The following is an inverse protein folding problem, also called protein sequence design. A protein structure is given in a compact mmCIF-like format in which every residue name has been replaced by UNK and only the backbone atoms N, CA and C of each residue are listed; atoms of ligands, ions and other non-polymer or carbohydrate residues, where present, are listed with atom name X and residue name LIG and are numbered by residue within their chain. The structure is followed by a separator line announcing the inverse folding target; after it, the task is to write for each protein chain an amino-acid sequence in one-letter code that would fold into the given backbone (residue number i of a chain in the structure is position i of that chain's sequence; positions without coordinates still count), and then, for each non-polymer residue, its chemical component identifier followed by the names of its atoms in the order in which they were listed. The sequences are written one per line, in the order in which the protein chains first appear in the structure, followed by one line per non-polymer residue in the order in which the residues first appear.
data_IF_193992407484
#
_entry.id   IF_193992407484
#
_cell.length_a   1.000
_cell.length_b   1.000
_cell.length_c   1.000
_cell.angle_alpha   90.00
_cell.angle_beta   90.00
_cell.angle_gamma   90.00
#
_symmetry.space_group_name_H-M   'P 1'
#
loop_
_entity.id
_entity.type
_entity.pdbx_description
1 polymer ?
#
# COMPACT_ATOMS: atom_id res chain seq x y z
N UNK A 1 -7.08 12.10 6.04
CA UNK A 1 -6.20 13.29 4.96
C UNK A 1 -6.37 12.35 4.09
N UNK A 2 -6.41 12.94 2.70
CA UNK A 2 -6.29 12.56 1.83
C UNK A 2 -4.78 12.71 1.51
N UNK A 3 -4.21 11.63 0.27
CA UNK A 3 -2.75 12.01 -0.01
C UNK A 3 -2.65 13.35 -0.92
N UNK A 4 -3.44 13.35 -1.43
CA UNK A 4 -3.28 15.11 -2.63
C UNK A 4 -3.82 16.26 -1.69
N UNK A 5 -4.09 15.95 -0.11
CA UNK A 5 -4.12 17.03 0.48
C UNK A 5 -2.98 17.21 1.17
N UNK A 6 -2.38 16.43 1.37
CA UNK A 6 -0.74 16.32 2.19
C UNK A 6 0.59 17.19 1.64
N UNK A 7 1.28 17.50 2.25
CA UNK A 7 2.69 18.07 1.38
C UNK A 7 3.36 17.22 0.62
N UNK A 8 3.09 16.08 0.92
CA UNK A 8 4.02 15.57 -0.31
C UNK A 8 2.94 15.11 -1.40
N UNK A 9 1.90 15.47 -1.42
CA UNK A 9 1.41 15.32 -2.66
C UNK A 9 2.16 16.39 -4.09
N UNK A 10 2.70 16.87 -4.08
CA UNK A 10 3.85 17.39 -5.36
C UNK A 10 4.53 16.46 -5.53
N UNK A 11 4.83 15.19 -4.80
CA UNK A 11 5.79 14.41 -5.42
C UNK A 11 5.16 12.64 -5.70
N UNK A 12 3.62 13.27 -6.10
CA UNK A 12 2.70 12.14 -6.53
C UNK A 12 3.27 11.92 -8.35
N UNK A 13 3.55 11.47 -8.76
CA UNK A 13 4.63 10.90 -10.51
C UNK A 13 3.18 10.33 -11.29
N UNK A 14 2.46 9.72 -10.68
CA UNK A 14 1.05 9.31 -11.87
C UNK A 14 -0.23 9.13 -10.63
N UNK A 15 -1.10 8.94 -11.12
CA UNK A 15 -2.48 8.49 -10.56
C UNK A 15 -3.05 8.17 -11.35
N UNK A 16 -3.76 7.25 -10.68
CA UNK A 16 -4.70 6.08 -11.06
C UNK A 16 -6.36 6.03 -10.88
N UNK A 17 -7.05 6.28 -11.68
CA UNK A 17 -8.64 5.73 -10.63
C UNK A 17 -9.19 4.91 -11.25
N UNK A 18 -9.96 4.09 -10.24
CA UNK A 18 -10.70 2.74 -10.51
C UNK A 18 -12.23 2.85 -9.65
N UNK A 19 -12.92 1.66 -9.82
CA UNK A 19 -14.08 1.56 -9.01
C UNK A 19 -14.10 1.48 -7.86
N UNK A 20 -12.53 1.14 -7.19
CA UNK A 20 -12.18 0.41 -6.31
C UNK A 20 -11.75 1.73 -5.56
N UNK A 21 -10.86 2.34 -6.26
CA UNK A 21 -10.95 3.88 -5.40
C UNK A 21 -9.41 4.32 -6.48
N UNK A 22 -8.62 5.44 -5.82
CA UNK A 22 -7.62 6.20 -6.46
C UNK A 22 -6.04 5.97 -6.02
N UNK A 23 -5.23 5.37 -7.02
CA UNK A 23 -3.75 4.87 -6.91
C UNK A 23 -3.17 5.96 -7.06
N UNK A 24 -1.99 6.27 -6.11
CA UNK A 24 -1.27 7.37 -6.34
C UNK A 24 0.51 6.81 -6.38
N UNK A 25 1.19 7.19 -7.25
CA UNK A 25 2.22 6.61 -7.39
C UNK A 25 3.20 7.75 -6.99
N UNK A 26 4.59 7.51 -6.49
CA UNK A 26 5.67 7.72 -6.15
C UNK A 26 6.40 6.81 -6.78
N UNK A 27 7.59 7.04 -6.66
CA UNK A 27 8.93 6.41 -7.49
C UNK A 27 9.26 4.93 -6.50
N UNK A 28 9.57 5.14 -5.51
CA UNK A 28 8.87 3.50 -4.76
C UNK A 28 7.53 3.52 -4.03
N UNK A 29 6.90 4.16 -3.95
CA UNK A 29 5.72 3.85 -3.29
C UNK A 29 4.58 4.20 -3.98
N UNK A 30 3.49 3.18 -3.74
CA UNK A 30 2.28 3.68 -3.76
C UNK A 30 1.70 4.00 -2.82
N UNK A 31 0.53 4.88 -2.96
CA UNK A 31 -0.72 5.22 -1.97
C UNK A 31 -2.10 4.92 -2.52
N UNK A 32 -2.43 3.56 -1.99
CA UNK A 32 -4.09 3.68 -2.34
C UNK A 32 -5.02 3.83 -1.24
N UNK A 33 -5.76 4.49 -1.69
CA UNK A 33 -7.37 5.14 -1.00
C UNK A 33 -8.19 4.74 -1.68
N UNK A 34 -8.82 3.20 -1.23
CA UNK A 34 -10.18 2.83 -1.59
C UNK A 34 -11.62 3.64 -1.30
N UNK A 35 -12.57 3.05 -2.31
CA UNK A 35 -13.92 3.99 -1.65
C UNK A 35 -14.91 3.48 -0.57
N UNK A 36 -15.52 4.23 -0.13
CA UNK A 36 -16.15 4.01 1.27
C UNK A 36 -17.37 2.22 0.77
N UNK A 37 -17.28 1.50 1.65
CA UNK A 37 -18.16 0.04 1.83
C UNK A 37 -17.89 -0.66 0.98
N UNK A 38 -16.95 -0.93 0.12
CA UNK A 38 -16.39 -1.92 -0.52
C UNK A 38 -15.66 -2.78 -0.36
N UNK A 39 -15.51 -4.14 -0.24
CA UNK A 39 -15.00 -5.33 -0.20
C UNK A 39 -13.90 -5.95 -1.02
N UNK A 40 -12.67 -5.68 -0.61
CA UNK A 40 -11.44 -5.74 -1.50
C UNK A 40 -11.17 -7.05 -1.59
N UNK A 41 -11.25 -7.70 -2.40
CA UNK A 41 -10.75 -9.21 -3.17
C UNK A 41 -9.85 -8.56 -4.63
N UNK A 42 -9.27 -10.27 -4.76
CA UNK A 42 -8.52 -10.15 -5.96
C UNK A 42 -9.24 -9.75 -7.37
N UNK A 43 -10.72 -9.92 -7.33
CA UNK A 43 -11.45 -9.46 -8.56
C UNK A 43 -11.71 -8.14 -8.24
N UNK A 44 -11.75 -7.33 -7.36
CA UNK A 44 -12.43 -6.10 -7.15
C UNK A 44 -11.23 -4.86 -7.33
N UNK A 45 -10.00 -5.68 -6.62
CA UNK A 45 -8.59 -5.16 -6.68
C UNK A 45 -8.37 -5.36 -8.41
N UNK A 46 -8.37 -6.10 -9.10
CA UNK A 46 -8.14 -6.51 -10.37
C UNK A 46 -7.03 -5.25 -11.35
N UNK A 47 -8.06 -4.30 -11.26
CA UNK A 47 -7.22 -2.73 -12.12
C UNK A 47 -6.41 -2.51 -10.66
N UNK A 48 -6.42 -2.49 -9.91
CA UNK A 48 -5.34 -2.04 -9.40
C UNK A 48 -3.97 -2.41 -9.42
N UNK A 49 -4.13 -4.16 -9.32
CA UNK A 49 -2.81 -5.19 -8.82
C UNK A 49 -2.39 -4.76 -10.98
N UNK A 50 -3.28 -4.46 -11.69
CA UNK A 50 -2.44 -4.14 -12.99
C UNK A 50 -2.26 -2.92 -13.48
N UNK A 51 -2.30 -1.57 -12.52
CA UNK A 51 -1.32 -0.73 -12.79
C UNK A 51 -0.47 -0.63 -11.52
N UNK A 52 -0.54 -1.34 -10.57
CA UNK A 52 0.59 -1.56 -9.86
C UNK A 52 1.79 -2.53 -10.67
N UNK A 53 1.94 -3.73 -11.87
CA UNK A 53 2.43 -4.06 -12.60
C UNK A 53 2.60 -3.53 -13.45
N UNK A 54 2.08 -2.42 -14.13
CA UNK A 54 2.14 -1.26 -15.25
C UNK A 54 3.37 -0.73 -14.75
N UNK A 55 3.51 -0.11 -13.83
CA UNK A 55 4.38 0.83 -13.36
C UNK A 55 5.33 0.65 -12.18
N UNK A 56 5.41 -1.06 -11.53
CA UNK A 56 6.84 -1.04 -11.19
C UNK A 56 7.28 -2.58 -11.59
N UNK A 57 6.68 -3.06 -12.60
CA UNK A 57 6.56 -3.99 -13.57
C UNK A 57 7.26 -5.41 -11.77
N UNK A 58 8.22 -6.38 -12.56
CA UNK A 58 8.50 -7.50 -11.32
C UNK A 58 9.47 -7.03 -10.96
N UNK A 59 10.58 -6.26 -10.92
CA UNK A 59 11.96 -6.02 -10.64
C UNK A 59 12.44 -4.78 -9.96
N UNK A 60 11.80 -3.55 -9.97
CA UNK A 60 11.55 -2.45 -9.22
C UNK A 60 11.20 -2.82 -7.46
N UNK A 61 12.03 -2.74 -6.56
CA UNK A 61 11.63 -2.66 -5.14
C UNK A 61 10.79 -1.89 -4.87
N UNK A 62 9.50 -1.82 -4.35
CA UNK A 62 7.98 -0.57 -3.68
C UNK A 62 7.50 -1.37 -2.68
N UNK A 63 6.85 -0.50 -2.26
CA UNK A 63 5.89 -0.24 -1.02
C UNK A 63 4.66 -0.13 -1.11
N UNK A 64 3.46 -0.47 -0.81
CA UNK A 64 1.96 0.43 -0.50
C UNK A 64 1.91 0.60 0.71
N UNK A 65 1.02 1.31 0.33
CA UNK A 65 0.30 1.92 1.76
C UNK A 65 -0.77 2.22 1.91
N UNK A 66 -1.50 1.94 2.53
CA UNK A 66 -3.28 1.79 1.95
C UNK A 66 -3.29 3.34 3.05
N UNK A 67 -3.85 4.04 3.16
CA UNK A 67 -4.41 5.41 3.52
C UNK A 67 -6.02 4.96 3.72
N UNK A 68 -6.30 4.82 4.84
CA UNK A 68 -7.45 4.26 4.97
C UNK A 68 -8.82 5.43 5.76
N UNK A 69 -8.67 6.50 4.69
CA UNK A 69 -9.39 7.68 5.09
C UNK A 69 -11.18 7.39 4.58
N UNK A 70 -11.22 6.02 3.79
CA UNK A 70 -12.52 5.63 4.21
C UNK A 70 -13.13 4.04 4.89
N UNK A 71 -13.84 3.66 5.23
CA UNK A 71 -14.14 1.82 5.76
C UNK A 71 -14.59 1.20 4.82
N UNK A 72 -13.84 -0.09 4.31
CA UNK A 72 -13.91 -0.47 4.18
C UNK A 72 -13.46 -2.36 4.54
N UNK A 73 -13.44 -3.32 3.49
CA UNK A 73 -13.04 -4.53 4.09
C UNK A 73 -11.99 -5.07 2.81
N UNK A 74 -11.01 -6.29 3.62
CA UNK A 74 -9.82 -6.51 2.57
C UNK A 74 -10.49 -8.50 2.73
N UNK A 75 -10.46 -8.99 1.77
CA UNK A 75 -10.05 -10.52 1.71
C UNK A 75 -8.95 -11.07 2.76
N UNK A 76 -8.68 -11.14 3.39
CA UNK A 76 -7.08 -11.17 4.15
C UNK A 76 -6.59 -12.82 3.72
N UNK A 77 -7.67 -13.77 3.34
CA UNK A 77 -7.25 -15.07 2.42
C UNK A 77 -5.67 -14.72 0.96
N UNK A 78 -6.69 -13.65 0.57
CA UNK A 78 -6.04 -13.59 -0.62
C UNK A 78 -4.53 -12.85 -0.59
N UNK A 79 -3.83 -12.13 0.42
CA UNK A 79 -2.69 -11.62 0.62
C UNK A 79 -1.72 -12.26 0.35
N UNK A 80 -1.70 -13.87 0.16
CA UNK A 80 -0.49 -14.82 -0.54
C UNK A 80 -0.52 -14.98 -1.79
N UNK A 81 -1.17 -14.31 -2.47
CA UNK A 81 -1.68 -14.73 -3.92
C UNK A 81 -1.14 -13.17 -4.59
N UNK A 82 -1.68 -11.85 -3.73
CA UNK A 82 -1.06 -10.71 -3.70
C UNK A 82 0.57 -10.70 -3.78
N UNK A 83 0.61 -11.48 -2.89
CA UNK A 83 2.56 -11.45 -2.64
C UNK A 83 3.30 -12.39 -3.79
N UNK A 84 2.36 -13.41 -4.06
CA UNK A 84 2.96 -13.91 -5.36
C UNK A 84 2.63 -13.12 -6.79
N UNK A 85 1.85 -12.32 -6.82
CA UNK A 85 2.16 -11.83 -7.83
C UNK A 85 3.13 -10.43 -7.79
N UNK A 86 3.01 -9.71 -6.65
CA UNK A 86 4.69 -8.99 -6.26
C UNK A 86 5.78 -9.84 -5.52
N UNK A 87 6.58 -10.49 -6.00
CA UNK A 87 7.42 -10.81 -5.72
C UNK A 87 8.52 -9.26 -5.21
N UNK A 88 8.50 -8.10 -6.23
CA UNK A 88 9.43 -6.97 -5.54
C UNK A 88 7.92 -5.63 -4.85
N UNK A 89 7.12 -6.01 -3.89
CA UNK A 89 6.56 -5.66 -3.31
C UNK A 89 7.47 -6.10 -1.85
N UNK A 90 8.04 -5.31 -1.34
CA UNK A 90 9.00 -5.54 -0.23
C UNK A 90 8.71 -4.86 1.28
N UNK A 91 7.84 -4.00 1.09
CA UNK A 91 7.27 -3.46 2.37
C UNK A 91 5.40 -2.89 2.30
N UNK A 92 4.84 -2.96 2.90
CA UNK A 92 3.01 -2.64 3.02
C UNK A 92 3.03 -1.65 4.35
N UNK A 93 2.01 -1.14 3.92
CA UNK A 93 1.79 -0.17 5.24
C UNK A 93 0.16 0.23 5.46
N UNK A 94 -0.56 0.35 6.26
CA UNK A 94 -2.12 0.74 6.86
C UNK A 94 -1.63 2.17 7.66
N UNK A 95 -2.27 3.04 7.18
CA UNK A 95 -2.49 4.33 7.97
C UNK A 95 -4.14 4.24 8.20
N UNK A 96 -4.40 4.46 9.50
CA UNK A 96 -5.91 4.64 10.10
C UNK A 96 -5.81 5.28 10.80
N UNK A 97 -7.08 6.13 10.54
CA UNK A 97 -7.73 7.58 11.57
C UNK A 97 -8.29 7.15 12.40
N UNK A 98 -8.98 5.72 12.55
CA UNK A 98 -9.65 5.51 13.74
C UNK A 98 -9.43 4.23 14.55
N UNK A 99 -10.03 3.78 15.55
CA UNK A 99 -9.75 2.69 16.23
C UNK A 99 -9.86 1.25 16.22
N UNK A 100 -11.75 1.03 15.03
CA UNK A 100 -11.90 -0.01 14.66
C UNK A 100 -11.07 -0.07 13.07
N UNK A 101 -10.28 0.88 12.57
CA UNK A 101 -9.56 0.98 11.46
C UNK A 101 -7.59 0.30 11.97
N UNK A 102 -7.33 0.54 13.31
CA UNK A 102 -6.00 0.20 13.93
C UNK A 102 -6.76 -1.43 14.19
N UNK A 103 -7.32 -1.65 14.84
CA UNK A 103 -7.96 -3.10 15.13
C UNK A 103 -7.89 -4.04 13.90
N UNK A 104 -8.44 -3.54 12.31
CA UNK A 104 -8.83 -4.28 11.31
C UNK A 104 -7.01 -4.02 10.92
N UNK A 105 -6.25 -3.56 10.93
CA UNK A 105 -4.71 -3.14 10.68
C UNK A 105 -3.92 -4.36 10.96
N UNK A 106 -4.51 -4.46 12.43
CA UNK A 106 -3.11 -5.16 13.60
C UNK A 106 -3.81 -6.71 13.41
N UNK A 107 -5.19 -7.04 12.31
CA UNK A 107 -5.88 -8.20 12.42
C UNK A 107 -4.90 -8.59 10.63
N UNK A 108 -4.70 -7.53 9.98
CA UNK A 108 -3.95 -7.35 8.93
C UNK A 108 -2.71 -7.77 8.96
N UNK A 109 -2.14 -7.47 9.67
CA UNK A 109 -0.62 -7.63 9.94
C UNK A 109 -0.31 -8.96 10.22
N UNK A 110 -0.94 -9.86 10.63
CA UNK A 110 -1.00 -11.21 11.36
C UNK A 110 -0.33 -12.25 9.36
N UNK A 111 -1.38 -11.58 8.48
CA UNK A 111 -1.22 -12.10 6.98
C UNK A 111 -0.22 -11.06 6.08
N UNK A 112 0.65 -10.20 6.63
CA UNK A 112 1.69 -10.04 5.93
C UNK A 112 3.00 -9.98 6.57
N UNK A 113 4.17 -10.42 5.76
CA UNK A 113 5.27 -10.75 6.28
C UNK A 113 6.27 -9.58 6.89
N UNK A 114 5.13 -8.64 6.40
CA UNK A 114 6.42 -7.39 7.15
C UNK A 114 6.14 -6.54 8.69
N UNK A 115 6.92 -6.63 9.56
CA UNK A 115 6.56 -6.17 11.24
C UNK A 115 6.46 -4.85 11.20
N UNK A 116 5.70 -4.70 11.60
CA UNK A 116 4.68 -3.35 12.30
C UNK A 116 4.31 -2.67 10.77
N UNK A 117 2.81 -2.87 10.33
CA UNK A 117 2.81 -2.24 9.04
C UNK A 117 1.33 -1.38 9.92
N UNK A 118 0.93 -0.90 10.69
CA UNK A 118 -0.21 -0.34 11.31
C UNK A 118 0.18 1.21 11.84
N UNK A 119 -0.26 2.46 11.25
CA UNK A 119 0.40 3.51 11.77
C UNK A 119 -0.91 4.85 11.72
N UNK A 120 -0.88 5.73 12.55
CA UNK A 120 -1.17 6.62 13.03
C UNK A 120 -1.41 8.02 12.47
N UNK A 121 -0.54 7.85 11.28
CA UNK A 121 -0.57 9.13 10.79
C UNK A 121 0.38 8.45 9.41
N UNK A 122 -0.24 9.84 8.31
CA UNK A 122 -0.15 9.27 6.87
C UNK A 122 1.83 9.48 6.69
N UNK A 123 2.09 10.75 7.35
CA UNK A 123 3.92 10.63 7.37
C UNK A 123 4.70 9.62 7.83
N UNK A 124 4.31 9.67 8.87
CA UNK A 124 4.96 8.37 9.69
C UNK A 124 4.77 6.68 8.79
N UNK A 125 3.77 6.80 8.34
CA UNK A 125 3.82 5.28 7.37
C UNK A 125 4.30 5.05 6.16
N UNK A 126 4.35 6.60 5.24
CA UNK A 126 5.08 6.46 4.24
C UNK A 126 6.37 6.57 4.21
N UNK A 127 7.18 7.12 5.74
CA UNK A 127 8.62 6.80 6.15
C UNK A 127 8.96 5.70 6.31
N UNK A 128 7.97 5.02 7.20
CA UNK A 128 8.48 3.66 7.44
C UNK A 128 8.52 2.48 6.19
N UNK A 129 7.42 2.93 5.40
CA UNK A 129 7.75 1.96 3.96
C UNK A 129 8.60 2.56 3.26
N UNK A 130 8.65 3.66 2.81
CA UNK A 130 10.09 4.19 2.38
C UNK A 130 11.34 3.72 2.78
N UNK A 131 11.55 3.46 4.02
CA UNK A 131 13.07 3.31 4.73
C UNK A 131 13.32 1.89 4.82
N UNK A 132 12.19 1.29 4.59
CA UNK A 132 12.17 -0.26 4.18
C UNK A 132 12.30 -1.06 3.11
N UNK A 133 11.79 0.21 1.67
CA UNK A 133 12.06 -0.12 0.65
C UNK A 133 13.66 0.43 0.51
N UNK A 134 14.21 1.12 0.61
CA UNK A 134 15.47 1.92 0.60
C UNK A 134 16.54 0.68 1.03
N UNK A 135 15.97 0.26 2.57
CA UNK A 135 17.07 -0.38 3.07
C UNK A 135 17.09 -2.51 2.22
N UNK A 136 16.16 -2.51 1.64
CA UNK A 136 16.15 -3.75 0.73
C UNK A 136 17.20 -3.45 -0.65
N UNK A 137 16.83 -2.19 -1.05
CA UNK A 137 17.64 -1.97 -2.14
C UNK A 137 19.34 -1.96 -1.71
N UNK A 138 19.68 -1.02 -0.26
CA UNK A 138 21.29 -1.14 -0.13
C UNK A 138 21.51 -2.26 0.06
N UNK A 139 20.94 -3.07 0.91
CA UNK A 139 21.14 -4.99 0.77
C UNK A 139 21.65 -5.44 -0.49
N UNK A 140 20.58 -5.14 -1.17
CA UNK A 140 21.09 -6.17 -2.30
C UNK A 140 22.07 -5.48 -3.83
N UNK A 141 22.51 -4.27 -2.84
CA UNK A 141 23.99 -3.40 -3.64
C UNK A 141 24.97 -4.24 -2.92
N UNK A 142 25.16 -4.96 -1.94
CA UNK A 142 26.31 -4.82 -1.18
C UNK A 142 26.46 -6.94 -1.33
N UNK A 143 25.40 -7.25 -2.32
CA UNK A 143 26.02 -8.66 -2.17
C UNK A 143 25.96 -9.22 -3.98
#
# INVERSE_FOLDING_TARGET
MKIVESKVATQIVKQEQSEAGTLHFFNHIAVVEFNEGLHIDLATARKTIHDLMAYFGNSKPFGIVANRINSYSIALLETVEVKSIFPNLVAYGIVSHNEAGRMNAEIESQFCTSDNISFDNLYEGLDTVYKRVINKLSKASLN
#
